data_IF_932500202817
#
_entry.id   IF_932500202817
#
_cell.length_a   1.000
_cell.length_b   1.000
_cell.length_c   1.000
_cell.angle_alpha   90.00
_cell.angle_beta   90.00
_cell.angle_gamma   90.00
#
_symmetry.space_group_name_H-M   'P 1'
#
loop_
_entity.id
_entity.type
_entity.pdbx_description
1 polymer ?
2 branched ?
3 non-polymer ?
4 water ?
#
# COMPACT_ATOMS: atom_id res chain seq x y z
N UNK A 1 3.15 8.44 11.43
CA UNK A 1 1.86 9.17 11.63
C UNK A 1 1.62 10.11 10.46
N UNK A 2 2.62 10.90 10.08
CA UNK A 2 2.47 11.85 8.98
C UNK A 2 3.56 11.72 7.90
N UNK A 3 3.13 11.83 6.65
CA UNK A 3 4.05 11.76 5.51
C UNK A 3 3.51 12.66 4.40
N UNK A 4 4.30 12.81 3.32
CA UNK A 4 3.89 13.64 2.19
C UNK A 4 4.08 12.91 0.88
N UNK A 5 3.30 13.33 -0.11
CA UNK A 5 3.35 12.77 -1.47
C UNK A 5 3.40 13.94 -2.46
N UNK A 6 4.41 13.94 -3.32
CA UNK A 6 4.57 15.00 -4.33
C UNK A 6 3.64 14.82 -5.53
N UNK A 7 3.28 15.93 -6.15
CA UNK A 7 2.41 15.88 -7.31
C UNK A 7 3.22 15.28 -8.45
N UNK A 8 2.61 14.40 -9.24
CA UNK A 8 3.32 13.79 -10.35
C UNK A 8 2.58 12.61 -10.97
N UNK A 9 2.95 12.23 -12.19
CA UNK A 9 2.29 11.12 -12.86
C UNK A 9 3.28 10.13 -13.43
N UNK A 10 3.58 9.06 -12.68
CA UNK A 10 4.51 8.03 -13.13
C UNK A 10 3.83 7.02 -14.06
N UNK A 11 4.61 6.23 -14.79
CA UNK A 11 4.02 5.23 -15.68
C UNK A 11 3.96 3.92 -14.89
N UNK A 12 2.79 3.28 -14.84
CA UNK A 12 2.66 2.04 -14.08
C UNK A 12 3.21 0.84 -14.88
N UNK A 13 4.40 0.37 -14.51
CA UNK A 13 5.04 -0.73 -15.24
C UNK A 13 6.05 -1.51 -14.40
N UNK A 14 6.23 -1.12 -13.15
CA UNK A 14 7.19 -1.83 -12.31
C UNK A 14 8.60 -1.28 -12.38
N UNK A 15 8.84 -0.32 -13.28
CA UNK A 15 10.15 0.31 -13.45
C UNK A 15 10.13 1.60 -12.62
N UNK A 16 11.26 1.98 -12.05
CA UNK A 16 11.29 3.17 -11.21
C UNK A 16 11.51 4.47 -11.99
N UNK A 17 10.44 5.24 -12.18
CA UNK A 17 10.52 6.52 -12.89
C UNK A 17 11.45 7.45 -12.12
N UNK A 18 12.14 8.33 -12.84
CA UNK A 18 13.03 9.28 -12.20
C UNK A 18 12.24 10.14 -11.19
N UNK A 19 11.00 10.47 -11.54
CA UNK A 19 10.16 11.31 -10.68
C UNK A 19 9.90 10.78 -9.27
N UNK A 20 10.02 9.46 -9.06
CA UNK A 20 9.82 8.91 -7.71
C UNK A 20 10.89 9.46 -6.74
N UNK A 21 12.03 9.89 -7.29
CA UNK A 21 13.13 10.44 -6.49
C UNK A 21 12.81 11.79 -5.85
N UNK A 22 11.75 12.44 -6.33
CA UNK A 22 11.39 13.77 -5.84
C UNK A 22 10.47 13.76 -4.63
N UNK A 23 10.06 12.58 -4.21
CA UNK A 23 9.14 12.45 -3.06
C UNK A 23 9.79 11.60 -1.96
N UNK A 24 9.41 11.85 -0.72
CA UNK A 24 9.99 11.12 0.40
C UNK A 24 9.66 9.63 0.42
N UNK A 25 10.56 8.86 1.02
CA UNK A 25 10.38 7.43 1.15
C UNK A 25 9.97 7.12 2.60
N UNK A 26 8.96 6.27 2.77
CA UNK A 26 8.51 5.88 4.10
C UNK A 26 8.75 4.39 4.22
N UNK A 27 8.85 3.91 5.46
CA UNK A 27 9.12 2.50 5.72
C UNK A 27 8.00 1.82 6.52
N UNK A 28 7.76 0.54 6.27
CA UNK A 28 6.77 -0.21 7.04
C UNK A 28 7.52 -0.77 8.25
N UNK A 29 7.33 -0.14 9.41
CA UNK A 29 8.01 -0.58 10.63
C UNK A 29 7.03 -0.84 11.77
N UNK A 30 5.73 -0.73 11.47
CA UNK A 30 4.69 -0.97 12.46
C UNK A 30 4.38 -2.47 12.39
N UNK A 31 4.98 -3.22 13.32
CA UNK A 31 4.80 -4.67 13.35
C UNK A 31 3.57 -5.17 14.11
N UNK A 32 2.81 -6.03 13.44
CA UNK A 32 1.63 -6.65 14.02
C UNK A 32 1.99 -8.13 14.21
N UNK A 33 2.82 -8.65 13.32
CA UNK A 33 3.26 -10.04 13.38
C UNK A 33 4.60 -10.18 12.68
N UNK A 34 5.50 -10.96 13.28
CA UNK A 34 6.83 -11.16 12.71
C UNK A 34 7.79 -10.09 13.22
N UNK A 35 8.91 -9.91 12.53
CA UNK A 35 9.91 -8.89 12.91
C UNK A 35 10.50 -8.22 11.67
N UNK A 36 11.04 -7.01 11.85
CA UNK A 36 11.63 -6.28 10.74
C UNK A 36 12.85 -6.96 10.12
N UNK A 37 13.66 -7.64 10.93
CA UNK A 37 14.84 -8.31 10.41
C UNK A 37 14.58 -9.69 9.83
N UNK A 38 13.42 -10.26 10.14
CA UNK A 38 13.11 -11.61 9.65
C UNK A 38 11.96 -11.70 8.64
N UNK A 39 11.13 -10.68 8.58
CA UNK A 39 10.01 -10.70 7.66
C UNK A 39 9.97 -9.58 6.64
N UNK A 40 9.06 -9.74 5.68
CA UNK A 40 8.88 -8.82 4.58
C UNK A 40 8.51 -7.39 4.98
N UNK A 41 9.23 -6.44 4.40
CA UNK A 41 8.99 -5.02 4.66
C UNK A 41 9.15 -4.28 3.33
N UNK A 42 8.68 -3.04 3.27
CA UNK A 42 8.79 -2.29 2.04
C UNK A 42 9.25 -0.85 2.23
N UNK A 43 9.92 -0.33 1.21
CA UNK A 43 10.37 1.05 1.15
C UNK A 43 9.31 1.64 0.20
N UNK A 44 8.60 2.67 0.64
CA UNK A 44 7.52 3.23 -0.17
C UNK A 44 7.64 4.71 -0.52
N UNK A 45 7.29 5.03 -1.76
CA UNK A 45 7.27 6.38 -2.28
C UNK A 45 5.85 6.62 -2.79
N UNK A 46 5.33 7.82 -2.57
CA UNK A 46 3.97 8.13 -2.99
C UNK A 46 3.86 9.43 -3.78
N UNK A 47 3.09 9.39 -4.87
CA UNK A 47 2.88 10.55 -5.74
C UNK A 47 1.37 10.70 -5.98
N UNK A 48 0.95 11.82 -6.54
CA UNK A 48 -0.46 12.02 -6.81
C UNK A 48 -0.73 13.05 -7.88
N UNK A 49 -1.92 12.98 -8.47
CA UNK A 49 -2.39 13.94 -9.44
C UNK A 49 -3.89 14.04 -9.24
N UNK A 50 -4.56 14.84 -10.06
CA UNK A 50 -6.00 15.04 -9.91
C UNK A 50 -6.84 13.77 -10.00
N UNK A 51 -6.33 12.74 -10.67
CA UNK A 51 -7.12 11.53 -10.82
C UNK A 51 -6.72 10.29 -10.01
N UNK A 52 -5.44 10.19 -9.65
CA UNK A 52 -4.98 9.01 -8.90
C UNK A 52 -3.96 9.31 -7.84
N UNK A 53 -3.79 8.32 -6.97
CA UNK A 53 -2.76 8.35 -5.94
C UNK A 53 -1.83 7.26 -6.50
N UNK A 54 -0.52 7.51 -6.49
CA UNK A 54 0.41 6.51 -7.01
C UNK A 54 1.31 6.01 -5.90
N UNK A 55 1.53 4.70 -5.87
CA UNK A 55 2.36 4.09 -4.85
C UNK A 55 3.42 3.17 -5.41
N UNK A 56 4.66 3.39 -5.00
CA UNK A 56 5.78 2.56 -5.40
C UNK A 56 6.25 1.88 -4.13
N UNK A 57 6.16 0.54 -4.10
CA UNK A 57 6.57 -0.21 -2.93
C UNK A 57 7.63 -1.25 -3.30
N UNK A 58 8.83 -1.10 -2.73
CA UNK A 58 9.94 -2.02 -2.97
C UNK A 58 9.93 -2.97 -1.78
N UNK A 59 9.55 -4.21 -2.04
CA UNK A 59 9.43 -5.23 -1.00
C UNK A 59 10.63 -6.16 -0.89
N UNK A 60 11.11 -6.30 0.34
CA UNK A 60 12.21 -7.20 0.66
C UNK A 60 11.51 -8.47 1.09
N UNK A 61 11.74 -9.56 0.35
CA UNK A 61 11.12 -10.86 0.65
C UNK A 61 11.87 -11.93 -0.14
N UNK A 62 12.75 -12.69 0.54
CA UNK A 62 13.57 -13.75 -0.07
C UNK A 62 12.79 -15.02 -0.45
N UNK A 63 11.59 -15.18 0.08
CA UNK A 63 10.81 -16.37 -0.22
C UNK A 63 9.41 -15.96 -0.63
N UNK A 64 9.07 -16.18 -1.89
CA UNK A 64 7.75 -15.82 -2.40
C UNK A 64 6.81 -17.01 -2.42
N UNK A 65 5.61 -16.82 -1.88
CA UNK A 65 4.63 -17.90 -1.81
C UNK A 65 3.20 -17.36 -1.86
N UNK A 66 2.30 -18.10 -2.51
CA UNK A 66 0.89 -17.70 -2.60
C UNK A 66 -0.01 -18.95 -2.58
N UNK A 67 0.42 -19.98 -1.87
CA UNK A 67 -0.34 -21.24 -1.78
C UNK A 67 -1.60 -21.13 -0.92
N UNK A 68 -1.61 -20.22 0.04
CA UNK A 68 -2.78 -20.07 0.90
C UNK A 68 -3.98 -19.55 0.09
N UNK A 69 -5.15 -20.14 0.32
CA UNK A 69 -6.36 -19.74 -0.38
C UNK A 69 -6.81 -18.33 0.05
N UNK A 70 -6.31 -17.87 1.20
CA UNK A 70 -6.65 -16.53 1.68
C UNK A 70 -5.68 -15.53 1.03
N UNK A 71 -6.22 -14.58 0.25
CA UNK A 71 -5.33 -13.60 -0.41
C UNK A 71 -4.42 -12.81 0.53
N UNK A 72 -4.90 -12.54 1.74
CA UNK A 72 -4.11 -11.79 2.71
C UNK A 72 -3.01 -12.64 3.29
N UNK A 73 -3.01 -13.93 2.97
CA UNK A 73 -1.99 -14.82 3.49
C UNK A 73 -1.01 -15.25 2.40
N UNK A 74 -0.98 -14.47 1.33
CA UNK A 74 -0.06 -14.71 0.22
C UNK A 74 0.87 -13.48 0.26
N UNK A 75 2.13 -13.65 -0.15
CA UNK A 75 3.04 -12.50 -0.17
C UNK A 75 2.38 -11.41 -0.99
N UNK A 76 2.03 -10.32 -0.33
CA UNK A 76 1.36 -9.26 -1.03
C UNK A 76 1.45 -7.92 -0.32
N UNK A 77 1.00 -6.90 -1.01
CA UNK A 77 1.00 -5.54 -0.50
C UNK A 77 -0.43 -5.05 -0.46
N UNK A 78 -0.80 -4.42 0.65
CA UNK A 78 -2.14 -3.88 0.79
C UNK A 78 -2.04 -2.36 0.94
N UNK A 79 -2.96 -1.64 0.30
CA UNK A 79 -2.95 -0.18 0.37
C UNK A 79 -4.30 0.30 0.89
N UNK A 80 -4.25 1.18 1.89
CA UNK A 80 -5.46 1.72 2.51
C UNK A 80 -5.61 3.21 2.31
N UNK A 81 -6.83 3.62 1.95
CA UNK A 81 -7.10 5.03 1.71
C UNK A 81 -8.36 5.51 2.43
N UNK A 82 -8.27 6.70 3.01
CA UNK A 82 -9.38 7.37 3.69
C UNK A 82 -9.37 8.75 3.04
N UNK A 83 -10.16 8.91 1.99
CA UNK A 83 -10.21 10.15 1.22
C UNK A 83 -10.58 11.43 1.95
N UNK A 84 -11.57 11.38 2.85
CA UNK A 84 -11.97 12.57 3.58
C UNK A 84 -11.25 12.67 4.94
N UNK A 85 -10.40 11.69 5.21
CA UNK A 85 -9.62 11.59 6.45
C UNK A 85 -10.43 11.80 7.72
N UNK A 86 -11.62 11.22 7.77
CA UNK A 86 -12.47 11.32 8.96
C UNK A 86 -11.90 10.48 10.10
N UNK A 87 -11.01 9.55 9.79
CA UNK A 87 -10.41 8.69 10.81
C UNK A 87 -11.47 7.97 11.63
N UNK A 88 -12.47 7.44 10.93
CA UNK A 88 -13.55 6.70 11.57
C UNK A 88 -13.05 5.34 12.06
N UNK A 89 -13.85 4.70 12.90
CA UNK A 89 -13.49 3.40 13.44
C UNK A 89 -14.01 2.27 12.58
N UNK A 90 -14.64 2.62 11.46
CA UNK A 90 -15.19 1.67 10.51
C UNK A 90 -15.12 2.34 9.15
N UNK A 91 -15.28 1.56 8.08
CA UNK A 91 -15.21 2.10 6.72
C UNK A 91 -16.45 2.86 6.26
N UNK A 92 -16.22 4.06 5.75
CA UNK A 92 -17.26 4.90 5.17
C UNK A 92 -17.23 4.59 3.67
N UNK A 93 -18.10 5.23 2.90
CA UNK A 93 -18.16 5.00 1.46
C UNK A 93 -16.86 5.33 0.73
N UNK A 94 -16.11 6.30 1.23
CA UNK A 94 -14.87 6.72 0.60
C UNK A 94 -13.63 5.91 1.01
N UNK A 95 -13.76 5.08 2.05
CA UNK A 95 -12.63 4.29 2.51
C UNK A 95 -12.42 3.02 1.71
N UNK A 96 -11.17 2.59 1.55
CA UNK A 96 -10.91 1.39 0.76
C UNK A 96 -9.63 0.64 1.05
N UNK A 97 -9.69 -0.66 0.85
CA UNK A 97 -8.54 -1.54 1.02
C UNK A 97 -8.30 -2.23 -0.30
N UNK A 98 -7.08 -2.08 -0.83
CA UNK A 98 -6.69 -2.70 -2.07
C UNK A 98 -5.56 -3.68 -1.79
N UNK A 99 -5.50 -4.75 -2.56
CA UNK A 99 -4.44 -5.74 -2.39
C UNK A 99 -3.95 -6.29 -3.73
N UNK A 100 -2.64 -6.54 -3.80
CA UNK A 100 -2.05 -7.13 -5.00
C UNK A 100 -0.85 -7.98 -4.55
N UNK A 101 -0.75 -9.20 -5.08
CA UNK A 101 0.37 -10.06 -4.70
C UNK A 101 1.53 -9.94 -5.67
N UNK A 102 2.59 -10.72 -5.43
CA UNK A 102 3.79 -10.67 -6.25
C UNK A 102 3.60 -11.13 -7.70
N UNK A 103 2.43 -11.68 -7.99
CA UNK A 103 2.08 -12.15 -9.33
C UNK A 103 1.15 -11.13 -10.00
N UNK A 104 1.04 -9.97 -9.38
CA UNK A 104 0.20 -8.88 -9.86
C UNK A 104 -1.28 -9.26 -9.92
N UNK A 105 -1.70 -10.12 -8.99
CA UNK A 105 -3.08 -10.53 -8.93
C UNK A 105 -3.74 -9.63 -7.89
N UNK A 106 -4.83 -8.97 -8.29
CA UNK A 106 -5.51 -8.04 -7.39
C UNK A 106 -6.71 -8.64 -6.68
N UNK A 107 -6.88 -8.27 -5.41
CA UNK A 107 -8.04 -8.69 -4.62
C UNK A 107 -8.50 -7.42 -3.90
N UNK A 108 -9.71 -7.43 -3.37
CA UNK A 108 -10.21 -6.24 -2.74
C UNK A 108 -10.92 -6.40 -1.41
N UNK A 109 -10.73 -5.43 -0.53
CA UNK A 109 -11.40 -5.45 0.75
C UNK A 109 -12.53 -4.44 0.59
N UNK A 110 -13.08 -3.99 1.71
CA UNK A 110 -14.15 -3.00 1.66
C UNK A 110 -13.72 -1.75 0.88
N UNK A 111 -14.57 -1.28 -0.03
CA UNK A 111 -14.26 -0.06 -0.78
C UNK A 111 -13.34 -0.19 -1.98
N UNK A 112 -12.54 -1.24 -2.01
CA UNK A 112 -11.64 -1.44 -3.12
C UNK A 112 -12.34 -1.92 -4.38
N UNK A 113 -11.88 -1.46 -5.53
CA UNK A 113 -12.48 -1.87 -6.79
C UNK A 113 -11.46 -1.97 -7.93
N UNK A 114 -11.59 -2.99 -8.79
CA UNK A 114 -10.64 -3.12 -9.92
C UNK A 114 -10.77 -1.96 -10.91
N UNK A 115 -11.91 -1.30 -10.90
CA UNK A 115 -12.13 -0.17 -11.80
C UNK A 115 -11.28 1.04 -11.40
N UNK A 116 -10.79 1.03 -10.16
CA UNK A 116 -9.96 2.10 -9.63
C UNK A 116 -8.58 1.61 -9.21
N UNK A 117 -8.14 0.49 -9.77
CA UNK A 117 -6.84 -0.06 -9.36
C UNK A 117 -6.03 -0.60 -10.54
N UNK A 118 -4.91 0.04 -10.83
CA UNK A 118 -4.04 -0.37 -11.92
C UNK A 118 -2.72 -0.72 -11.26
N UNK A 119 -2.17 -1.89 -11.57
CA UNK A 119 -0.93 -2.32 -10.96
C UNK A 119 0.02 -3.07 -11.88
N UNK A 120 1.28 -3.06 -11.49
CA UNK A 120 2.31 -3.76 -12.22
C UNK A 120 3.30 -4.24 -11.18
N UNK A 121 3.83 -5.44 -11.36
CA UNK A 121 4.79 -5.99 -10.43
C UNK A 121 5.99 -6.51 -11.21
N UNK A 122 7.18 -6.21 -10.69
CA UNK A 122 8.40 -6.70 -11.31
C UNK A 122 9.27 -7.32 -10.21
N UNK A 123 9.65 -8.57 -10.42
CA UNK A 123 10.48 -9.25 -9.44
C UNK A 123 11.89 -8.68 -9.49
N UNK A 124 12.56 -8.64 -8.33
CA UNK A 124 13.94 -8.17 -8.24
C UNK A 124 14.71 -9.10 -7.29
N UNK A 125 16.03 -8.93 -7.26
CA UNK A 125 16.84 -9.77 -6.39
C UNK A 125 16.45 -9.52 -4.96
N UNK A 126 16.00 -10.56 -4.26
CA UNK A 126 15.62 -10.43 -2.87
C UNK A 126 14.21 -9.93 -2.59
N UNK A 127 13.41 -9.77 -3.64
CA UNK A 127 12.05 -9.30 -3.44
C UNK A 127 11.32 -8.92 -4.72
N UNK A 128 10.45 -7.93 -4.62
CA UNK A 128 9.65 -7.50 -5.75
C UNK A 128 9.22 -6.06 -5.61
N UNK A 129 8.91 -5.43 -6.74
CA UNK A 129 8.47 -4.06 -6.78
C UNK A 129 7.01 -3.96 -7.20
N UNK A 130 6.21 -3.28 -6.38
CA UNK A 130 4.80 -3.06 -6.70
C UNK A 130 4.62 -1.59 -7.05
N UNK A 131 4.03 -1.33 -8.21
CA UNK A 131 3.78 0.04 -8.63
C UNK A 131 2.28 0.10 -8.92
N UNK A 132 1.57 0.95 -8.18
CA UNK A 132 0.13 1.03 -8.36
C UNK A 132 -0.44 2.43 -8.51
N UNK A 133 -1.62 2.50 -9.11
CA UNK A 133 -2.35 3.74 -9.31
C UNK A 133 -3.76 3.46 -8.77
N UNK A 134 -4.21 4.31 -7.86
CA UNK A 134 -5.53 4.17 -7.27
C UNK A 134 -6.35 5.40 -7.66
N UNK A 135 -7.42 5.17 -8.40
CA UNK A 135 -8.28 6.26 -8.85
C UNK A 135 -9.11 6.83 -7.71
N UNK A 136 -9.06 8.14 -7.53
CA UNK A 136 -9.84 8.76 -6.45
C UNK A 136 -11.32 8.43 -6.69
N UNK A 137 -12.06 8.23 -5.61
CA UNK A 137 -13.47 7.90 -5.71
C UNK A 137 -14.40 9.07 -5.41
N UNK A 138 -14.09 9.80 -4.34
CA UNK A 138 -14.95 10.88 -3.90
C UNK A 138 -14.35 12.28 -3.89
N UNK A 139 -13.05 12.38 -4.17
CA UNK A 139 -12.39 13.67 -4.13
C UNK A 139 -11.61 14.00 -5.39
N UNK A 140 -11.27 15.29 -5.50
CA UNK A 140 -10.46 15.83 -6.59
C UNK A 140 -9.45 16.62 -5.78
N UNK A 141 -8.35 15.98 -5.38
CA UNK A 141 -7.29 16.61 -4.59
C UNK A 141 -6.68 17.91 -5.11
N UNK A 142 -6.32 18.77 -4.17
CA UNK A 142 -5.69 20.05 -4.43
C UNK A 142 -4.46 20.04 -3.51
N UNK A 143 -3.47 20.91 -3.76
CA UNK A 143 -2.29 20.93 -2.90
C UNK A 143 -2.65 21.12 -1.43
N UNK A 144 -1.89 20.45 -0.57
CA UNK A 144 -2.08 20.50 0.88
C UNK A 144 -3.31 19.76 1.39
N UNK A 145 -3.92 18.95 0.53
CA UNK A 145 -5.07 18.13 0.91
C UNK A 145 -4.47 16.99 1.72
N UNK A 146 -5.14 16.55 2.77
CA UNK A 146 -4.65 15.47 3.62
C UNK A 146 -5.62 14.28 3.63
N UNK A 147 -5.11 13.09 3.31
CA UNK A 147 -5.93 11.90 3.31
C UNK A 147 -5.38 10.91 4.33
N UNK A 148 -6.21 9.95 4.73
CA UNK A 148 -5.78 8.91 5.64
C UNK A 148 -5.14 7.87 4.74
N UNK A 149 -4.04 7.28 5.18
CA UNK A 149 -3.31 6.32 4.35
C UNK A 149 -2.47 5.31 5.14
N UNK A 150 -2.32 4.12 4.57
CA UNK A 150 -1.47 3.12 5.18
C UNK A 150 -1.15 2.08 4.11
N UNK A 151 -0.02 1.40 4.29
CA UNK A 151 0.41 0.37 3.37
C UNK A 151 0.94 -0.77 4.22
N UNK A 152 0.56 -1.98 3.87
CA UNK A 152 0.95 -3.15 4.64
C UNK A 152 1.54 -4.23 3.76
N UNK A 153 2.49 -4.96 4.33
CA UNK A 153 3.13 -6.05 3.62
C UNK A 153 2.80 -7.35 4.34
N UNK A 154 2.20 -8.29 3.62
CA UNK A 154 1.85 -9.60 4.14
C UNK A 154 2.99 -10.52 3.74
N UNK A 155 3.54 -11.25 4.71
CA UNK A 155 4.65 -12.15 4.43
C UNK A 155 4.27 -13.60 4.65
N UNK A 156 4.32 -14.40 3.57
CA UNK A 156 4.00 -15.82 3.66
C UNK A 156 5.29 -16.64 3.48
N UNK A 157 5.35 -17.80 4.13
CA UNK A 157 6.53 -18.65 4.02
C UNK A 157 6.31 -19.77 3.00
N UNK A 158 7.33 -20.61 2.80
CA UNK A 158 7.28 -21.71 1.84
C UNK A 158 6.17 -22.70 2.15
N UNK A 159 5.65 -22.63 3.37
CA UNK A 159 4.57 -23.50 3.81
C UNK A 159 3.19 -22.87 3.58
N UNK A 160 3.16 -21.73 2.89
CA UNK A 160 1.88 -21.08 2.62
C UNK A 160 1.18 -20.53 3.84
N UNK A 161 1.95 -20.19 4.86
CA UNK A 161 1.38 -19.64 6.09
C UNK A 161 1.87 -18.20 6.29
N UNK A 162 0.97 -17.30 6.69
CA UNK A 162 1.41 -15.92 6.90
C UNK A 162 2.17 -15.85 8.22
N UNK A 163 3.41 -15.36 8.16
CA UNK A 163 4.25 -15.24 9.35
C UNK A 163 4.59 -13.77 9.65
N UNK A 164 4.22 -12.89 8.73
CA UNK A 164 4.52 -11.49 8.95
C UNK A 164 3.44 -10.54 8.49
N UNK A 165 3.20 -9.52 9.30
CA UNK A 165 2.21 -8.47 9.03
C UNK A 165 2.83 -7.17 9.51
N UNK A 166 3.31 -6.36 8.58
CA UNK A 166 3.96 -5.12 8.93
C UNK A 166 3.46 -3.99 8.03
N UNK A 167 3.11 -2.86 8.65
CA UNK A 167 2.60 -1.73 7.90
C UNK A 167 3.33 -0.46 8.28
N UNK A 168 2.86 0.66 7.74
CA UNK A 168 3.46 1.95 8.02
C UNK A 168 2.91 2.57 9.30
N UNK A 169 1.59 2.53 9.46
CA UNK A 169 0.96 3.16 10.61
C UNK A 169 0.21 2.28 11.59
N UNK A 170 0.07 1.00 11.27
CA UNK A 170 -0.73 0.11 12.11
C UNK A 170 -0.06 -1.18 12.59
N UNK A 171 0.22 -1.28 13.89
CA UNK A 171 0.83 -2.47 14.47
C UNK A 171 -0.23 -3.43 15.03
N UNK A 172 -1.51 -3.16 14.75
CA UNK A 172 -2.59 -3.98 15.29
C UNK A 172 -3.41 -4.83 14.32
N UNK A 173 -3.05 -4.82 13.04
CA UNK A 173 -3.76 -5.60 12.03
C UNK A 173 -5.26 -5.34 11.96
N UNK A 174 -5.66 -4.08 12.09
CA UNK A 174 -7.08 -3.71 12.03
C UNK A 174 -7.39 -2.73 10.89
N UNK A 175 -6.37 -2.40 10.10
CA UNK A 175 -6.58 -1.46 9.00
C UNK A 175 -7.67 -1.88 8.04
N UNK A 176 -7.90 -3.18 7.91
CA UNK A 176 -8.93 -3.69 6.99
C UNK A 176 -10.34 -3.28 7.40
N UNK A 177 -10.49 -2.75 8.62
CA UNK A 177 -11.80 -2.35 9.13
C UNK A 177 -11.77 -1.08 9.99
N UNK A 178 -10.59 -0.57 10.30
CA UNK A 178 -10.50 0.60 11.16
C UNK A 178 -9.59 1.72 10.63
N UNK A 179 -10.17 2.68 9.88
CA UNK A 179 -9.42 3.79 9.30
C UNK A 179 -8.67 4.66 10.32
N UNK A 180 -9.08 4.61 11.58
CA UNK A 180 -8.43 5.39 12.62
C UNK A 180 -7.00 4.89 12.84
N UNK A 181 -6.68 3.71 12.28
CA UNK A 181 -5.35 3.15 12.40
C UNK A 181 -4.45 3.62 11.24
N UNK A 182 -5.03 4.37 10.30
CA UNK A 182 -4.23 4.86 9.16
C UNK A 182 -3.48 6.10 9.62
N UNK A 183 -2.42 6.44 8.88
CA UNK A 183 -1.66 7.63 9.20
C UNK A 183 -2.19 8.74 8.31
N UNK A 184 -1.52 9.90 8.31
CA UNK A 184 -1.94 11.02 7.47
C UNK A 184 -0.93 11.29 6.36
N UNK A 185 -1.44 11.46 5.15
CA UNK A 185 -0.61 11.72 3.99
C UNK A 185 -1.00 13.05 3.36
N UNK A 186 -0.08 14.01 3.41
CA UNK A 186 -0.33 15.33 2.84
C UNK A 186 0.08 15.35 1.38
N UNK A 187 -0.87 15.68 0.52
CA UNK A 187 -0.61 15.75 -0.92
C UNK A 187 -0.10 17.15 -1.20
N UNK A 188 1.20 17.24 -1.51
CA UNK A 188 1.84 18.51 -1.78
C UNK A 188 2.30 18.71 -3.23
N UNK A 189 2.52 19.98 -3.58
CA UNK A 189 3.01 20.38 -4.90
C UNK A 189 4.52 20.61 -4.84
#
# INVERSE_FOLDING_TARGET
MVATAKYGTPVIDGEIDEIWNTTEEIETKAVAMGSLDKNATAKVRVLWDENYLYVLAIVKDPVLNKDNSNPWEQDSVEIFIDENNHKTGYYEDDDAQFRVNYMNEQTFGTGGSPARFKTAVKLIEGGYIVEAAIKWKTIKPTPNTVIGFNIQVNDANEKGQRVGIISWSDPTNNSWRDPSKFGNLRLIK
#
